data_IF_416309964231
#
_entry.id   IF_416309964231
#
_cell.length_a   1.000
_cell.length_b   1.000
_cell.length_c   1.000
_cell.angle_alpha   90.00
_cell.angle_beta   90.00
_cell.angle_gamma   90.00
#
_symmetry.space_group_name_H-M   'P 1'
#
loop_
_entity.id
_entity.type
_entity.pdbx_description
1 polymer ?
#
# COMPACT_ATOMS: atom_id res chain seq x y z
N UNK A 1 10.97 -54.47 -92.53
CA UNK A 1 10.80 -53.22 -93.56
C UNK A 1 9.73 -52.75 -93.22
N UNK A 2 9.49 -51.32 -93.34
CA UNK A 2 10.44 -50.04 -93.30
C UNK A 2 9.62 -48.40 -93.26
N UNK A 3 10.36 -48.15 -93.05
CA UNK A 3 10.32 -46.21 -93.05
C UNK A 3 8.71 -46.15 -92.58
N UNK A 4 8.75 -45.09 -91.53
CA UNK A 4 8.93 -43.14 -91.57
C UNK A 4 7.78 -42.86 -92.17
N UNK A 5 7.40 -41.85 -91.66
CA UNK A 5 6.70 -40.24 -92.00
C UNK A 5 6.01 -39.87 -92.70
N UNK A 6 5.01 -39.13 -92.35
CA UNK A 6 4.54 -37.80 -93.16
C UNK A 6 2.74 -38.01 -93.34
N UNK A 7 1.74 -36.87 -93.07
CA UNK A 7 2.69 -35.39 -91.99
C UNK A 7 0.92 -34.97 -92.08
N UNK A 8 0.43 -34.65 -90.69
CA UNK A 8 -0.43 -33.54 -90.69
C UNK A 8 -0.42 -32.68 -89.71
N UNK A 9 0.76 -31.44 -90.61
CA UNK A 9 0.35 -30.11 -90.18
C UNK A 9 -0.11 -29.13 -89.41
N UNK A 10 0.32 -28.48 -88.10
CA UNK A 10 -0.30 -27.08 -88.01
C UNK A 10 -1.60 -26.85 -87.66
N UNK A 11 -2.08 -27.05 -85.87
CA UNK A 11 -1.73 -25.13 -85.74
C UNK A 11 -1.36 -25.18 -84.26
N UNK A 12 -0.48 -23.97 -84.23
CA UNK A 12 0.04 -23.94 -82.53
C UNK A 12 -1.24 -22.52 -82.41
N UNK A 13 -1.37 -21.99 -80.80
CA UNK A 13 -1.85 -21.01 -80.44
C UNK A 13 -3.13 -21.69 -79.44
N UNK A 14 -3.57 -21.23 -78.35
CA UNK A 14 -3.18 -20.36 -77.28
C UNK A 14 -3.25 -21.03 -75.74
N UNK A 15 -2.36 -20.49 -74.99
CA UNK A 15 -2.30 -20.20 -73.99
C UNK A 15 -3.86 -19.27 -73.12
N UNK A 16 -4.24 -20.16 -71.83
CA UNK A 16 -5.31 -19.75 -70.83
C UNK A 16 -6.35 -20.07 -70.66
N UNK A 17 -6.70 -20.81 -69.89
CA UNK A 17 -7.47 -20.43 -68.70
C UNK A 17 -7.37 -21.13 -67.83
N UNK A 18 -6.64 -20.15 -66.59
CA UNK A 18 -7.13 -20.26 -65.23
C UNK A 18 -8.19 -20.98 -64.43
N UNK A 19 -8.18 -21.50 -63.42
CA UNK A 19 -9.31 -21.92 -62.03
C UNK A 19 -9.53 -23.72 -62.80
N UNK A 20 -8.84 -24.55 -62.46
CA UNK A 20 -8.57 -25.30 -61.15
C UNK A 20 -8.61 -24.55 -59.80
N UNK A 21 -9.60 -24.52 -59.17
CA UNK A 21 -9.73 -24.05 -57.50
C UNK A 21 -9.85 -25.78 -57.24
N UNK A 22 -9.19 -26.53 -57.26
CA UNK A 22 -9.33 -27.47 -56.49
C UNK A 22 -8.78 -27.31 -55.35
N UNK A 23 -9.46 -27.41 -53.73
CA UNK A 23 -9.57 -27.43 -52.55
C UNK A 23 -8.28 -27.63 -51.98
N UNK A 24 -7.51 -26.44 -51.52
CA UNK A 24 -6.88 -26.80 -50.08
C UNK A 24 -7.48 -27.33 -48.79
N UNK A 25 -7.31 -28.12 -48.69
CA UNK A 25 -7.46 -28.90 -47.09
C UNK A 25 -6.54 -28.20 -46.00
N UNK A 26 -6.78 -27.28 -45.08
CA UNK A 26 -5.57 -26.84 -44.18
C UNK A 26 -5.89 -27.99 -42.73
N UNK A 27 -5.26 -28.53 -42.93
CA UNK A 27 -5.35 -29.54 -41.78
C UNK A 27 -5.30 -28.62 -40.17
N UNK A 28 -6.39 -28.97 -39.81
CA UNK A 28 -6.77 -28.12 -38.17
C UNK A 28 -6.01 -27.80 -37.49
N UNK A 29 -5.40 -26.68 -37.56
CA UNK A 29 -4.41 -26.35 -36.44
C UNK A 29 -5.34 -25.15 -35.30
N UNK A 30 -6.21 -26.42 -34.47
CA UNK A 30 -7.25 -25.67 -33.73
C UNK A 30 -6.01 -25.67 -32.20
N UNK A 31 -4.95 -24.67 -32.16
CA UNK A 31 -4.25 -24.50 -31.16
C UNK A 31 -5.42 -23.31 -30.63
N UNK A 32 -6.22 -23.50 -29.80
CA UNK A 32 -6.97 -22.72 -28.87
C UNK A 32 -5.82 -22.30 -27.60
N UNK A 33 -4.94 -21.33 -27.68
CA UNK A 33 -4.12 -21.40 -26.10
C UNK A 33 -5.32 -20.88 -25.16
N UNK A 34 -4.69 -21.77 -24.30
CA UNK A 34 -5.37 -21.74 -23.24
C UNK A 34 -5.29 -20.03 -22.83
N UNK A 35 -6.54 -19.68 -22.84
CA UNK A 35 -6.93 -18.20 -22.34
C UNK A 35 -6.64 -18.23 -20.96
N UNK A 36 -5.83 -17.97 -20.29
CA UNK A 36 -4.68 -17.55 -19.34
C UNK A 36 -5.92 -16.50 -18.17
N UNK A 37 -6.57 -17.76 -18.27
CA UNK A 37 -7.67 -16.82 -16.93
C UNK A 37 -7.38 -16.13 -15.72
N UNK A 38 -7.23 -15.44 -15.84
CA UNK A 38 -6.24 -14.39 -14.82
C UNK A 38 -7.27 -14.37 -13.72
N UNK A 39 -7.03 -15.37 -13.14
CA UNK A 39 -8.07 -15.33 -11.74
C UNK A 39 -7.98 -13.92 -11.01
N UNK A 40 -9.32 -13.74 -10.91
CA UNK A 40 -8.65 -12.50 -10.01
C UNK A 40 -8.47 -12.53 -9.03
N UNK A 41 -7.54 -11.80 -8.42
CA UNK A 41 -7.00 -12.21 -6.97
C UNK A 41 -8.04 -12.07 -5.57
N UNK A 42 -8.21 -13.12 -5.05
CA UNK A 42 -9.18 -13.27 -4.36
C UNK A 42 -9.37 -11.93 -3.84
N UNK A 43 -10.72 -11.80 -3.56
CA UNK A 43 -10.82 -10.58 -2.78
C UNK A 43 -10.54 -11.06 -1.15
N UNK A 44 -9.43 -10.64 -0.84
CA UNK A 44 -9.23 -11.46 0.55
C UNK A 44 -10.21 -10.31 1.25
N UNK A 45 -11.36 -10.94 1.65
CA UNK A 45 -12.26 -10.40 2.80
C UNK A 45 -11.82 -9.74 3.89
N UNK A 46 -12.60 -8.49 3.86
CA UNK A 46 -12.36 -7.55 5.07
C UNK A 46 -12.02 -8.27 6.16
N UNK A 47 -10.47 -8.57 6.80
CA UNK A 47 -10.41 -8.70 8.05
C UNK A 47 -10.46 -7.83 9.18
N UNK A 48 -11.93 -8.30 9.51
CA UNK A 48 -12.66 -7.35 11.25
C UNK A 48 -11.42 -6.83 12.11
N UNK A 49 -10.65 -7.02 12.13
CA UNK A 49 -9.11 -6.89 12.83
C UNK A 49 -8.80 -5.37 12.69
N UNK A 50 -8.96 -4.93 11.78
CA UNK A 50 -8.33 -3.56 11.64
C UNK A 50 -9.58 -2.41 11.62
N UNK A 51 -9.37 -1.80 12.36
CA UNK A 51 -10.40 -0.52 12.68
C UNK A 51 -9.50 1.07 12.05
N UNK A 52 -10.65 1.73 11.53
CA UNK A 52 -9.66 2.48 10.32
C UNK A 52 -10.25 4.22 11.02
N UNK A 53 -9.22 4.77 11.25
CA UNK A 53 -9.62 6.43 11.19
C UNK A 53 -9.05 7.14 10.13
N UNK A 54 -10.11 8.41 9.80
CA UNK A 54 -10.16 9.28 8.34
C UNK A 54 -9.15 10.81 9.36
N UNK A 55 -8.16 11.19 8.78
CA UNK A 55 -7.46 11.78 9.92
C UNK A 55 -7.71 13.56 9.21
N UNK A 56 -8.14 13.41 7.73
CA UNK A 56 -8.04 14.89 7.01
C UNK A 56 -8.69 13.94 5.44
N UNK A 57 -9.77 14.78 4.66
CA UNK A 57 -10.03 14.87 3.76
C UNK A 57 -10.36 16.28 3.40
N UNK A 58 -9.17 16.30 2.13
CA UNK A 58 -9.50 17.71 1.05
C UNK A 58 -9.77 17.83 -0.27
N UNK A 59 -10.43 18.81 -0.60
CA UNK A 59 -10.60 19.24 -2.67
C UNK A 59 -9.07 19.71 -2.78
N UNK A 60 -8.36 18.82 -3.70
CA UNK A 60 -7.10 19.41 -4.16
C UNK A 60 -7.66 19.44 -5.61
N UNK A 61 -6.81 20.62 -7.23
CA UNK A 61 -7.09 20.97 -8.09
C UNK A 61 -5.63 20.95 -8.51
N UNK A 62 -6.20 20.42 -10.33
CA UNK A 62 -5.02 21.09 -10.87
C UNK A 62 -5.91 21.38 -12.28
N UNK A 63 -5.16 22.55 -12.69
CA UNK A 63 -5.09 23.85 -13.43
C UNK A 63 -5.19 23.14 -14.86
N UNK A 64 -6.32 23.34 -15.95
CA UNK A 64 -5.43 23.34 -17.40
C UNK A 64 -6.01 23.96 -18.32
N UNK A 65 -5.76 23.99 -19.18
CA UNK A 65 -6.29 25.30 -20.40
C UNK A 65 -8.00 25.69 -20.19
N UNK A 66 -9.11 24.66 -20.21
CA UNK A 66 -10.51 24.63 -19.94
C UNK A 66 -11.00 25.04 -18.29
N UNK A 67 -9.88 25.22 -17.60
CA UNK A 67 -10.40 25.34 -16.33
C UNK A 67 -9.69 24.68 -15.09
N UNK A 68 -10.46 24.04 -13.97
CA UNK A 68 -9.98 23.59 -13.08
C UNK A 68 -10.45 22.27 -12.46
N UNK A 69 -9.19 20.88 -12.42
CA UNK A 69 -9.72 19.44 -12.98
C UNK A 69 -9.87 19.34 -10.73
N UNK A 70 -11.09 18.84 -10.61
CA UNK A 70 -10.99 18.72 -8.61
C UNK A 70 -10.83 17.53 -8.29
N UNK A 71 -9.98 17.04 -7.70
CA UNK A 71 -10.02 15.72 -7.17
C UNK A 71 -9.97 15.56 -5.37
N UNK A 72 -10.46 14.25 -4.80
CA UNK A 72 -10.51 14.61 -3.33
C UNK A 72 -8.98 13.45 -3.20
N UNK A 73 -8.51 14.14 -2.00
CA UNK A 73 -7.02 13.60 -1.64
C UNK A 73 -8.15 13.15 -0.18
N UNK A 74 -7.36 11.84 0.77
CA UNK A 74 -7.57 11.29 1.63
C UNK A 74 -6.51 10.85 2.93
N UNK A 75 -6.15 11.37 3.81
CA UNK A 75 -5.05 10.13 4.31
C UNK A 75 -6.26 9.92 5.75
N UNK A 76 -5.63 8.26 5.78
CA UNK A 76 -6.45 7.14 7.13
C UNK A 76 -5.44 6.67 7.64
N UNK A 77 -5.80 6.47 9.10
CA UNK A 77 -4.98 5.79 10.01
C UNK A 77 -5.81 4.49 9.72
N UNK A 78 -5.03 3.12 9.81
CA UNK A 78 -5.49 1.78 10.01
C UNK A 78 -4.56 1.24 11.24
N UNK A 79 -5.39 0.37 12.14
CA UNK A 79 -4.48 -0.32 12.87
C UNK A 79 -5.69 -1.14 13.94
N UNK A 80 -4.81 -2.49 14.39
CA UNK A 80 -5.59 -3.77 15.28
C UNK A 80 -5.21 -3.68 16.43
N UNK A 81 -5.07 -1.96 17.01
CA UNK A 81 -5.20 -1.75 18.33
C UNK A 81 -4.08 -3.10 19.27
N UNK A 82 -3.10 -3.98 18.70
CA UNK A 82 -2.10 -4.80 19.00
C UNK A 82 -1.25 -4.31 18.64
N UNK A 83 -0.62 -3.38 18.35
CA UNK A 83 0.74 -2.76 18.20
C UNK A 83 1.10 -2.99 16.70
N UNK A 84 -0.08 -2.74 15.96
CA UNK A 84 0.00 -2.76 14.68
C UNK A 84 -0.66 -1.48 13.80
N UNK A 85 0.15 -0.80 13.44
CA UNK A 85 -0.58 0.53 12.81
C UNK A 85 -0.18 1.01 11.18
N UNK A 86 -0.52 1.38 10.61
CA UNK A 86 -0.42 2.19 9.29
C UNK A 86 -1.18 3.58 8.79
N UNK A 87 -0.37 4.16 7.95
CA UNK A 87 -0.76 5.48 7.16
C UNK A 87 -1.01 5.35 5.99
N UNK A 88 -2.02 5.45 5.28
CA UNK A 88 -2.33 5.51 3.79
C UNK A 88 -2.55 6.98 3.34
N UNK A 89 -2.34 7.12 1.97
CA UNK A 89 -3.01 8.32 1.24
C UNK A 89 -4.16 7.62 -0.08
N UNK A 90 -4.71 8.14 -0.27
CA UNK A 90 -6.06 8.01 -1.40
C UNK A 90 -6.37 9.31 -2.16
N UNK A 91 -6.01 9.39 -3.55
CA UNK A 91 -6.63 10.20 -4.35
C UNK A 91 -7.67 9.64 -5.31
N UNK A 92 -9.15 10.06 -5.61
CA UNK A 92 -9.62 9.73 -6.81
C UNK A 92 -10.88 11.10 -6.70
N UNK A 93 -11.59 11.27 -7.96
CA UNK A 93 -12.79 12.11 -8.30
C UNK A 93 -13.59 12.40 -7.22
N UNK A 94 -14.01 11.00 -6.47
CA UNK A 94 -14.98 11.22 -5.28
C UNK A 94 -14.64 10.83 -4.23
N UNK A 95 -15.30 11.54 -2.93
CA UNK A 95 -14.73 11.51 -1.72
C UNK A 95 -14.60 9.85 -0.95
N UNK A 96 -15.59 9.31 -1.39
CA UNK A 96 -15.83 7.87 -0.88
C UNK A 96 -14.69 6.55 -1.24
N UNK A 97 -14.63 6.96 -2.83
CA UNK A 97 -13.51 6.32 -3.02
C UNK A 97 -11.64 6.65 -3.22
N UNK A 98 -11.86 7.90 -2.27
CA UNK A 98 -10.46 8.32 -2.36
C UNK A 98 -9.86 7.40 -0.50
N UNK A 99 -11.16 7.55 -0.03
CA UNK A 99 -10.87 6.72 1.61
C UNK A 99 -10.77 5.44 1.09
N UNK A 100 -11.54 4.65 0.40
CA UNK A 100 -11.55 3.39 -0.11
C UNK A 100 -9.66 3.15 -0.64
N UNK A 101 -9.00 3.96 -1.21
CA UNK A 101 -7.71 3.98 -1.57
C UNK A 101 -7.13 4.44 -0.60
N UNK A 102 -7.26 4.93 0.62
CA UNK A 102 -6.46 5.39 1.68
C UNK A 102 -6.08 4.39 2.35
N UNK A 103 -7.60 3.59 2.91
CA UNK A 103 -7.38 2.46 4.10
C UNK A 103 -6.86 1.68 3.12
N UNK A 104 -7.12 0.74 1.61
CA UNK A 104 -6.27 0.06 1.17
C UNK A 104 -4.74 0.54 1.20
N UNK A 105 -3.95 1.66 1.39
CA UNK A 105 -3.09 2.15 0.68
C UNK A 105 -2.45 2.22 2.50
N UNK A 106 -2.96 2.45 3.41
CA UNK A 106 -2.52 2.17 4.86
C UNK A 106 -2.71 0.54 5.12
N UNK A 107 -3.53 0.05 5.21
CA UNK A 107 -2.97 -1.95 5.31
C UNK A 107 -1.58 -2.28 5.27
N UNK A 108 -1.34 -1.82 3.40
CA UNK A 108 -0.15 -2.29 2.57
C UNK A 108 1.00 -1.69 3.59
N UNK A 109 1.14 -1.06 4.50
CA UNK A 109 1.86 -0.26 5.22
C UNK A 109 1.46 0.06 6.49
N UNK A 110 1.71 -1.38 7.19
CA UNK A 110 1.42 -1.77 8.78
C UNK A 110 2.69 -1.61 9.48
N UNK A 111 3.01 -0.80 10.39
CA UNK A 111 4.23 -1.07 10.98
C UNK A 111 3.94 -1.12 12.57
N UNK A 112 4.95 -2.23 13.19
CA UNK A 112 4.59 -2.86 14.12
C UNK A 112 5.85 -1.79 15.16
N UNK A 113 4.49 -1.87 16.26
CA UNK A 113 5.29 -0.80 17.35
C UNK A 113 5.33 -1.18 18.90
N UNK A 114 6.20 -1.38 19.64
CA UNK A 114 6.69 -1.81 20.54
C UNK A 114 5.14 -1.23 21.59
N UNK A 115 4.87 -2.20 22.52
CA UNK A 115 4.32 -1.82 23.50
C UNK A 115 4.63 -2.64 24.91
N UNK A 116 4.83 -1.57 25.77
CA UNK A 116 5.43 -2.01 27.08
C UNK A 116 4.30 -2.43 27.67
N UNK A 117 4.18 -3.04 28.52
CA UNK A 117 3.53 -3.73 29.88
C UNK A 117 2.71 -2.40 30.38
N UNK A 118 1.06 -3.63 30.60
CA UNK A 118 0.32 -2.14 30.71
C UNK A 118 -0.18 -0.85 29.62
N UNK A 119 -0.05 -1.23 28.58
CA UNK A 119 -0.36 -1.01 27.23
C UNK A 119 0.33 1.09 27.01
N UNK A 120 1.66 1.21 27.41
CA UNK A 120 2.48 2.35 27.38
C UNK A 120 3.39 2.71 26.83
N UNK A 121 5.11 3.64 26.57
CA UNK A 121 5.52 3.53 25.63
C UNK A 121 6.27 3.22 26.68
N UNK A 122 7.51 2.22 26.02
CA UNK A 122 9.00 2.19 27.16
C UNK A 122 9.80 3.00 27.69
N UNK A 123 10.25 4.85 26.79
CA UNK A 123 10.57 5.34 27.11
C UNK A 123 10.24 6.99 26.74
N UNK A 124 10.78 8.05 27.30
CA UNK A 124 10.19 9.01 26.71
C UNK A 124 11.27 9.34 25.34
N UNK A 125 10.65 9.56 23.99
CA UNK A 125 11.19 9.52 22.68
C UNK A 125 10.70 11.50 21.70
N UNK A 126 11.64 11.50 21.18
CA UNK A 126 11.40 13.15 20.46
C UNK A 126 11.89 12.48 19.11
N UNK A 127 10.68 12.75 18.69
CA UNK A 127 11.01 12.96 16.84
C UNK A 127 10.76 13.54 15.90
N UNK A 128 11.11 14.53 14.89
CA UNK A 128 10.95 15.28 13.60
C UNK A 128 10.75 14.33 12.40
N UNK A 129 10.06 15.09 11.83
CA UNK A 129 9.58 14.78 10.42
C UNK A 129 9.20 16.20 9.95
N UNK A 130 9.81 16.53 8.56
CA UNK A 130 10.00 18.22 8.10
C UNK A 130 10.13 18.68 9.38
N UNK A 131 9.12 19.73 9.35
CA UNK A 131 8.94 21.04 10.43
C UNK A 131 8.08 20.57 11.76
N UNK A 132 7.81 19.90 12.25
CA UNK A 132 6.79 18.94 12.74
C UNK A 132 7.52 18.44 13.71
N UNK A 133 7.78 18.50 14.94
CA UNK A 133 8.05 17.89 16.15
C UNK A 133 7.35 17.06 17.17
N UNK A 134 7.42 16.16 18.24
CA UNK A 134 6.55 15.42 18.44
C UNK A 134 7.43 14.54 19.95
N UNK A 135 7.22 15.23 21.13
CA UNK A 135 7.18 14.36 22.29
C UNK A 135 6.21 13.43 22.61
N UNK A 136 6.46 12.59 23.19
CA UNK A 136 5.99 11.27 23.73
C UNK A 136 6.80 10.47 24.87
N UNK A 137 5.76 10.50 25.65
CA UNK A 137 6.19 9.95 27.40
C UNK A 137 5.71 8.96 28.03
N UNK A 138 5.91 8.17 28.64
CA UNK A 138 4.98 6.88 29.53
C UNK A 138 4.25 8.00 30.24
N UNK A 139 3.24 7.69 30.63
CA UNK A 139 2.18 7.90 31.75
C UNK A 139 1.83 6.76 32.56
N UNK A 140 1.25 7.09 33.78
CA UNK A 140 0.96 6.06 34.79
C UNK A 140 -0.30 5.66 34.56
N UNK A 141 -0.58 4.29 34.90
CA UNK A 141 -1.72 4.20 35.15
C UNK A 141 -3.33 4.94 34.71
N UNK A 142 -3.89 4.56 34.24
CA UNK A 142 -5.14 4.74 34.27
C UNK A 142 -5.48 6.99 33.94
N UNK A 143 -4.29 7.03 33.22
CA UNK A 143 -4.45 8.42 33.02
C UNK A 143 -5.18 8.93 31.71
N UNK A 144 -5.20 7.75 30.84
CA UNK A 144 -5.63 7.41 29.57
C UNK A 144 -4.50 8.46 28.47
N UNK A 145 -5.13 8.76 26.97
CA UNK A 145 -4.29 9.08 26.36
C UNK A 145 -4.64 10.99 26.45
N UNK A 146 -2.98 11.04 26.13
CA UNK A 146 -3.46 12.92 26.41
C UNK A 146 -2.50 12.92 25.33
N UNK A 147 -3.52 13.72 24.03
CA UNK A 147 -2.71 13.65 22.91
C UNK A 147 -3.72 14.61 22.01
N UNK A 148 -2.52 15.34 21.25
CA UNK A 148 -3.56 15.97 20.12
C UNK A 148 -4.74 15.38 19.02
N UNK A 149 -5.89 15.28 18.43
CA UNK A 149 -6.44 14.53 17.90
C UNK A 149 -6.15 13.51 16.53
N UNK A 150 -4.83 14.40 15.90
CA UNK A 150 -4.16 13.87 15.08
C UNK A 150 -3.13 12.58 15.18
N UNK A 151 -2.76 12.85 16.56
CA UNK A 151 -1.58 12.16 17.63
C UNK A 151 -2.24 10.63 18.24
N UNK A 152 -3.46 11.33 18.47
CA UNK A 152 -4.75 10.17 19.20
C UNK A 152 -5.01 8.93 17.97
N UNK A 153 -5.58 9.90 17.17
CA UNK A 153 -5.71 8.55 16.47
C UNK A 153 -4.54 7.65 15.89
N UNK A 154 -3.13 7.78 15.72
CA UNK A 154 -2.38 6.94 15.60
C UNK A 154 -2.30 6.22 16.85
N UNK A 155 -1.86 6.80 17.92
CA UNK A 155 -1.51 5.77 19.33
C UNK A 155 -3.00 5.27 19.84
N UNK A 156 -3.96 5.20 19.62
CA UNK A 156 -5.43 4.43 19.89
C UNK A 156 -5.63 3.31 19.62
N UNK A 157 -5.31 3.58 18.13
CA UNK A 157 -5.34 2.66 17.01
C UNK A 157 -4.33 1.33 16.92
N UNK A 158 -3.10 2.00 17.52
CA UNK A 158 -1.87 1.29 17.55
C UNK A 158 -1.81 0.20 18.89
N UNK A 159 -2.94 0.89 20.09
CA UNK A 159 -3.54 0.00 20.98
C UNK A 159 -2.63 0.27 22.67
N UNK A 160 -2.07 1.93 22.19
CA UNK A 160 -1.28 2.52 23.69
C UNK A 160 -3.08 2.72 24.54
N UNK A 161 -2.94 3.07 25.76
CA UNK A 161 -4.01 3.35 26.63
C UNK A 161 -3.64 4.66 27.28
N UNK A 162 -2.20 4.47 28.01
CA UNK A 162 -1.52 5.88 28.65
C UNK A 162 -0.55 6.07 28.17
N UNK A 163 -0.73 7.52 27.73
CA UNK A 163 0.84 8.42 27.09
C UNK A 163 0.65 9.65 27.27
N UNK A 164 1.52 10.49 27.67
CA UNK A 164 1.87 12.15 27.32
C UNK A 164 2.40 12.26 25.75
N UNK A 165 1.88 13.11 25.16
CA UNK A 165 1.90 13.80 24.29
C UNK A 165 2.10 15.13 23.79
N UNK A 166 2.88 15.52 23.10
CA UNK A 166 3.25 17.13 22.61
C UNK A 166 3.97 17.43 22.01
N UNK A 167 2.90 17.94 20.42
CA UNK A 167 3.40 18.44 19.28
C UNK A 167 4.02 19.94 19.29
N UNK A 168 5.32 19.90 18.95
CA UNK A 168 6.13 20.98 18.56
C UNK A 168 6.02 21.85 17.38
N UNK A 169 6.15 23.36 16.98
CA UNK A 169 6.62 23.53 15.59
C UNK A 169 5.49 23.29 14.58
N UNK A 170 5.68 23.13 13.50
CA UNK A 170 4.45 23.07 12.19
C UNK A 170 3.32 21.85 12.83
N UNK A 171 2.12 22.41 12.80
CA UNK A 171 1.05 21.46 13.26
C UNK A 171 0.20 20.60 11.60
N UNK A 172 0.60 20.54 10.63
CA UNK A 172 0.46 20.08 9.58
C UNK A 172 0.11 18.48 9.76
N UNK A 173 -1.44 18.12 9.97
CA UNK A 173 -1.83 16.99 10.28
C UNK A 173 -1.21 15.60 9.45
N UNK A 174 -0.39 15.56 8.71
CA UNK A 174 -0.09 14.60 7.70
C UNK A 174 1.43 14.18 8.19
N UNK A 175 1.87 15.28 8.32
CA UNK A 175 3.29 15.83 9.11
C UNK A 175 3.53 15.27 10.63
N UNK A 176 2.62 15.63 11.33
CA UNK A 176 2.37 14.95 12.94
C UNK A 176 2.45 13.21 12.82
N UNK A 177 1.54 12.80 11.98
CA UNK A 177 1.10 11.85 12.16
C UNK A 177 2.55 10.60 11.67
N UNK A 178 3.15 11.48 10.34
CA UNK A 178 4.46 11.09 9.97
C UNK A 178 5.79 11.21 11.44
N UNK A 179 5.74 11.99 11.91
CA UNK A 179 6.30 12.16 12.90
C UNK A 179 6.47 11.06 14.21
N UNK A 180 4.48 10.81 14.31
CA UNK A 180 4.54 10.34 15.49
C UNK A 180 4.82 8.66 14.99
N UNK A 181 4.58 8.38 14.02
CA UNK A 181 4.96 6.75 13.55
C UNK A 181 6.17 6.55 13.56
N UNK A 182 6.99 7.44 13.23
CA UNK A 182 9.21 7.63 13.31
C UNK A 182 9.05 7.14 15.06
N UNK A 183 8.42 8.66 15.56
CA UNK A 183 8.87 8.09 17.26
C UNK A 183 8.54 6.74 17.82
N UNK A 184 7.38 6.28 17.13
CA UNK A 184 6.85 5.14 18.15
C UNK A 184 7.88 3.54 17.51
N UNK A 185 8.22 3.76 16.37
CA UNK A 185 9.46 3.25 15.59
C UNK A 185 10.55 2.90 15.89
N UNK A 186 11.18 4.26 17.21
CA UNK A 186 12.52 4.54 17.07
C UNK A 186 12.46 4.13 18.54
N UNK A 187 11.00 3.78 19.33
CA UNK A 187 11.17 2.72 21.14
C UNK A 187 11.96 1.59 20.40
N UNK A 188 12.57 1.66 21.66
CA UNK A 188 13.59 0.47 21.65
C UNK A 188 12.92 -0.57 23.10
N UNK A 189 12.53 -1.81 23.37
CA UNK A 189 12.49 -2.29 24.24
C UNK A 189 13.04 -3.04 25.42
N UNK A 190 12.96 -2.79 26.97
CA UNK A 190 14.09 -3.60 27.87
C UNK A 190 14.64 -4.44 27.11
N UNK A 191 14.38 -6.16 26.48
CA UNK A 191 14.87 -7.26 26.07
C UNK A 191 16.22 -6.02 24.07
N UNK A 192 15.84 -5.59 23.73
CA UNK A 192 16.29 -4.97 22.49
C UNK A 192 17.42 -4.53 22.95
N UNK A 193 17.66 -3.44 23.91
CA UNK A 193 18.51 -2.67 24.27
C UNK A 193 19.46 -3.85 25.30
N UNK A 194 19.11 -4.57 26.20
CA UNK A 194 19.75 -6.09 26.54
C UNK A 194 20.82 -6.50 25.72
N UNK A 195 20.39 -6.86 24.62
CA UNK A 195 20.47 -7.74 22.96
C UNK A 195 22.33 -6.39 22.71
N UNK A 196 21.81 -5.62 22.51
CA UNK A 196 22.47 -4.74 22.10
C UNK A 196 23.57 -4.16 23.00
N UNK A 197 23.63 -4.25 24.16
CA UNK A 197 24.70 -4.22 25.20
C UNK A 197 25.17 -5.83 26.10
N UNK A 198 24.90 -6.85 25.36
CA UNK A 198 25.23 -8.00 26.08
C UNK A 198 25.16 -8.51 27.15
N UNK A 199 23.46 -7.65 27.90
CA UNK A 199 23.47 -7.54 29.09
C UNK A 199 22.49 -7.78 29.31
N UNK A 200 22.60 -8.83 30.96
CA UNK A 200 21.06 -9.15 31.29
C UNK A 200 19.99 -8.36 31.05
N UNK A 201 18.75 -8.62 31.01
CA UNK A 201 17.84 -7.47 31.31
C UNK A 201 17.11 -6.98 32.39
N UNK A 202 17.71 -7.65 33.63
CA UNK A 202 17.79 -7.11 35.34
C UNK A 202 18.60 -6.16 35.52
N UNK A 203 19.72 -6.45 34.69
CA UNK A 203 21.00 -5.24 34.79
C UNK A 203 20.80 -4.05 33.88
N UNK A 204 19.94 -3.66 33.27
CA UNK A 204 19.72 -2.70 32.48
C UNK A 204 18.72 -1.81 32.86
N UNK A 205 17.91 -2.70 34.00
CA UNK A 205 16.58 -2.07 34.49
C UNK A 205 17.39 -1.16 36.11
N UNK A 206 18.38 -2.06 36.66
CA UNK A 206 19.00 -1.65 38.03
C UNK A 206 19.89 -0.42 37.43
N UNK A 207 19.92 -0.01 36.79
CA UNK A 207 21.39 1.18 36.02
C UNK A 207 20.09 2.32 35.84
N UNK A 208 19.30 2.50 36.07
CA UNK A 208 18.34 4.14 36.59
C UNK A 208 18.69 4.52 37.73
N UNK A 209 19.92 5.64 37.71
CA UNK A 209 19.54 6.91 38.93
C UNK A 209 18.21 7.66 38.32
#
# INVERSE_FOLDING_TARGET
MDTNLHNKSNQQKSNQNSQNQKQFSPKEANRQRPRNQRQKPKEKNFRPEFEERIISVARVTKVVKGGRRFSFSAFAVVGNKKGKVGLGHGKANEVQDSIRKAVKDAQNRLVSVPIYRRSTVPHEINAKYSASKILIKPAPRGKGIVASNTVRAVVELAGYTDIYTKTYGSRTKINVVRATLKALLGLKTINQIAELRDLNPSQVLAQKK
#
